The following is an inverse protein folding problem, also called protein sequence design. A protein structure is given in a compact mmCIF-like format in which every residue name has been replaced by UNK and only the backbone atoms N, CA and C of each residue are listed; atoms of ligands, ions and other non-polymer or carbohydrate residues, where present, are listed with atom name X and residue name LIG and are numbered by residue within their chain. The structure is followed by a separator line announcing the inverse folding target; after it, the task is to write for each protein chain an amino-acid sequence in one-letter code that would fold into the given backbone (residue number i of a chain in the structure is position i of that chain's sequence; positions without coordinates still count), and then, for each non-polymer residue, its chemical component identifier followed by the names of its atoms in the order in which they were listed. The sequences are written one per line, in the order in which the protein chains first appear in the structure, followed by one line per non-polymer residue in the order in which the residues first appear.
data_IF_465341755184
#
_entry.id   IF_465341755184
#
_cell.length_a   1.000
_cell.length_b   1.000
_cell.length_c   1.000
_cell.angle_alpha   90.00
_cell.angle_beta   90.00
_cell.angle_gamma   90.00
#
_symmetry.space_group_name_H-M   'P 1'
#
loop_
_entity.id
_entity.type
_entity.pdbx_description
1 polymer ?
#
# COMPACT_ATOMS: atom_id res chain seq x y z
N UNK A 1 -24.49 13.95 7.35
CA UNK A 1 -23.86 12.76 7.40
C UNK A 1 -22.23 13.45 6.67
N UNK A 2 -21.57 13.83 6.67
CA UNK A 2 -20.13 14.18 5.89
C UNK A 2 -19.30 13.24 5.37
N UNK A 3 -19.42 12.98 4.16
CA UNK A 3 -18.37 11.89 3.60
C UNK A 3 -17.08 12.54 4.19
N UNK A 4 -16.33 11.60 3.79
CA UNK A 4 -14.98 11.60 4.90
C UNK A 4 -14.07 12.90 4.05
N UNK A 5 -13.67 13.85 4.65
CA UNK A 5 -13.09 14.87 4.14
C UNK A 5 -11.82 14.63 3.89
N UNK A 6 -10.85 13.64 3.86
CA UNK A 6 -10.07 12.97 3.06
C UNK A 6 -9.83 11.64 2.17
N UNK A 7 -9.64 12.31 1.09
CA UNK A 7 -9.32 11.01 -0.19
C UNK A 7 -8.43 9.67 0.10
N UNK A 8 -8.90 9.24 -0.41
CA UNK A 8 -7.75 7.54 -0.32
C UNK A 8 -6.45 7.92 -0.83
N UNK A 9 -6.28 9.04 -1.59
CA UNK A 9 -4.61 9.51 -1.44
C UNK A 9 -4.10 9.70 -0.21
N UNK A 10 -4.86 10.13 0.86
CA UNK A 10 -4.30 10.13 2.18
C UNK A 10 -3.67 9.77 2.43
N UNK A 11 -4.75 7.85 2.43
CA UNK A 11 -4.02 6.69 2.84
C UNK A 11 -2.67 6.14 2.50
N UNK A 12 -2.17 6.94 1.33
CA UNK A 12 -0.67 6.19 0.55
C UNK A 12 0.49 6.63 1.48
N UNK A 13 1.19 5.70 1.78
CA UNK A 13 2.17 5.63 2.27
C UNK A 13 2.96 6.46 1.39
N UNK A 14 4.00 7.82 1.99
CA UNK A 14 4.73 8.49 1.50
C UNK A 14 6.18 7.61 0.76
N UNK A 15 6.27 6.40 1.09
CA UNK A 15 7.56 6.06 1.10
C UNK A 15 7.00 5.36 0.00
N UNK A 16 5.83 5.08 -0.99
CA UNK A 16 5.64 4.04 -2.28
C UNK A 16 6.03 4.83 -3.30
N UNK A 17 6.32 6.56 -3.04
CA UNK A 17 6.26 7.25 -4.23
C UNK A 17 7.74 7.15 -4.77
N UNK A 18 8.61 6.56 -3.93
CA UNK A 18 10.23 6.98 -4.20
C UNK A 18 10.33 5.02 -4.79
N UNK A 19 11.16 4.90 -5.90
CA UNK A 19 11.52 3.16 -6.13
C UNK A 19 12.26 2.64 -5.29
N UNK A 20 12.23 1.48 -5.05
CA UNK A 20 13.48 0.95 -3.82
C UNK A 20 14.45 0.68 -4.72
N UNK A 21 15.34 1.24 -4.45
CA UNK A 21 16.46 1.31 -5.20
C UNK A 21 17.34 -0.15 -5.08
N UNK A 22 18.33 -0.47 -6.30
CA UNK A 22 18.59 -1.61 -6.13
C UNK A 22 20.26 -1.51 -5.45
N UNK A 23 20.58 -2.99 -5.02
CA UNK A 23 22.09 -3.12 -4.37
C UNK A 23 22.79 -2.21 -5.83
N UNK A 24 24.13 -1.98 -4.95
CA UNK A 24 25.17 -1.56 -5.16
C UNK A 24 25.91 -2.75 -5.49
N UNK A 25 26.75 -3.08 -6.97
CA UNK A 25 27.69 -4.25 -7.18
C UNK A 25 29.00 -3.77 -6.41
N UNK A 26 29.84 -4.34 -5.19
CA UNK A 26 30.74 -3.57 -4.76
C UNK A 26 32.31 -4.06 -5.47
N UNK A 27 33.12 -3.47 -5.46
CA UNK A 27 34.36 -4.18 -6.03
C UNK A 27 35.65 -4.36 -4.66
N UNK A 28 35.15 -5.40 -4.69
CA UNK A 28 36.46 -6.03 -3.28
C UNK A 28 37.55 -6.50 -4.40
N UNK A 29 37.73 -6.75 -5.26
CA UNK A 29 39.18 -7.21 -5.70
C UNK A 29 38.89 -9.36 -6.48
N UNK A 30 37.74 -9.23 -5.39
CA UNK A 30 37.42 -11.23 -5.40
C UNK A 30 35.50 -10.53 -6.00
N UNK A 31 35.66 -11.16 -7.73
CA UNK A 31 34.36 -10.99 -8.26
C UNK A 31 33.54 -11.94 -7.47
N UNK A 32 34.21 -13.49 -7.24
CA UNK A 32 32.66 -14.29 -6.73
C UNK A 32 32.12 -13.73 -5.70
N UNK A 33 33.27 -12.81 -4.11
CA UNK A 33 32.88 -11.85 -3.07
C UNK A 33 31.67 -11.49 -3.67
N UNK A 34 31.85 -10.43 -4.36
CA UNK A 34 31.20 -9.39 -4.91
C UNK A 34 29.53 -9.84 -5.72
N UNK A 35 29.60 -10.94 -6.50
CA UNK A 35 28.90 -11.29 -6.79
C UNK A 35 27.63 -11.82 -5.53
N UNK A 36 28.21 -12.35 -4.58
CA UNK A 36 27.63 -12.67 -3.33
C UNK A 36 26.98 -11.73 -2.44
N UNK A 37 27.91 -10.76 -2.28
CA UNK A 37 27.61 -9.79 -1.12
C UNK A 37 25.99 -8.68 -2.73
N UNK A 38 26.46 -9.02 -3.53
CA UNK A 38 25.73 -8.01 -4.06
C UNK A 38 23.83 -8.97 -4.27
N UNK A 39 24.36 -10.14 -4.49
CA UNK A 39 23.24 -10.93 -4.40
C UNK A 39 22.11 -11.12 -3.02
N UNK A 40 22.78 -10.73 -2.11
CA UNK A 40 22.17 -11.11 -0.78
C UNK A 40 21.35 -9.95 -0.58
N UNK A 41 22.40 -8.69 -0.79
CA UNK A 41 21.95 -7.07 -0.47
C UNK A 41 20.67 -7.27 -1.67
N UNK A 42 20.54 -7.73 -2.90
CA UNK A 42 19.56 -7.48 -3.87
C UNK A 42 18.06 -8.25 -3.26
N UNK A 43 18.56 -9.22 -2.97
CA UNK A 43 17.16 -10.07 -1.99
C UNK A 43 16.75 -8.87 -0.95
N UNK A 44 17.40 -8.47 -0.53
CA UNK A 44 16.75 -7.95 0.82
C UNK A 44 16.22 -6.31 0.14
N UNK A 45 16.86 -5.66 -0.91
CA UNK A 45 15.86 -4.73 -1.89
C UNK A 45 14.07 -5.73 -2.49
N UNK A 46 14.35 -6.78 -3.09
CA UNK A 46 13.08 -7.48 -3.71
C UNK A 46 12.48 -7.82 -1.77
N UNK A 47 12.74 -8.16 -0.97
CA UNK A 47 11.63 -8.17 0.46
C UNK A 47 11.02 -6.53 0.62
N UNK A 48 11.76 -5.79 0.58
CA UNK A 48 11.53 -4.07 0.54
C UNK A 48 10.55 -4.33 -0.18
N UNK A 49 10.77 -4.35 -1.44
CA UNK A 49 9.53 -3.99 -2.44
C UNK A 49 8.59 -4.97 -2.69
N UNK A 50 8.71 -6.32 -2.30
CA UNK A 50 7.44 -7.10 -1.87
C UNK A 50 6.11 -7.29 -0.57
N UNK A 51 6.89 -6.51 0.70
CA UNK A 51 6.16 -5.58 1.39
C UNK A 51 5.72 -4.14 0.97
N UNK A 52 6.15 -3.48 0.45
CA UNK A 52 5.70 -2.17 -0.10
C UNK A 52 4.34 -2.26 -1.11
N UNK A 53 4.34 -3.40 -1.87
CA UNK A 53 2.93 -4.06 -2.66
C UNK A 53 2.52 -4.45 -1.78
N UNK A 54 2.79 -5.32 -0.93
CA UNK A 54 1.42 -5.38 0.08
C UNK A 54 0.83 -5.03 0.56
N UNK A 55 1.72 -3.87 1.36
CA UNK A 55 1.18 -2.73 2.02
C UNK A 55 0.40 -1.66 1.04
N UNK A 56 0.26 -1.67 -0.26
CA UNK A 56 0.03 -0.87 -1.01
C UNK A 56 -1.57 -1.94 -1.02
N UNK A 57 -1.29 -2.70 -1.60
CA UNK A 57 -2.77 -3.50 -1.59
C UNK A 57 -3.56 -3.08 -0.58
N UNK A 58 -3.23 -3.56 0.47
CA UNK A 58 -3.93 -3.47 1.84
C UNK A 58 -4.61 -2.08 2.15
N UNK A 59 -4.14 -0.98 1.52
CA UNK A 59 -4.26 0.08 1.95
C UNK A 59 -5.89 0.74 1.10
N UNK A 60 -5.20 0.30 -0.36
CA UNK A 60 -6.48 0.28 -1.66
C UNK A 60 -7.93 -0.61 -1.06
N UNK A 61 -7.90 -2.09 -0.71
CA UNK A 61 -8.93 -2.48 -0.09
C UNK A 61 -9.67 -1.58 0.91
N UNK A 62 -8.41 -0.98 1.92
CA UNK A 62 -9.68 -0.64 2.90
C UNK A 62 -9.91 0.80 2.44
N UNK A 63 -9.67 1.56 1.59
CA UNK A 63 -10.38 2.94 1.03
C UNK A 63 -11.61 2.08 0.48
N UNK A 64 -11.61 1.16 -0.37
CA UNK A 64 -13.00 0.45 -1.25
C UNK A 64 -14.06 0.18 -0.42
N UNK A 65 -13.40 -0.89 0.68
CA UNK A 65 -14.22 -0.94 1.70
C UNK A 65 -15.06 0.31 2.75
N UNK A 66 -14.34 1.14 3.09
CA UNK A 66 -14.77 2.34 3.20
C UNK A 66 -15.61 3.30 2.88
N UNK A 67 -15.74 3.19 1.55
CA UNK A 67 -16.36 4.34 0.52
C UNK A 67 -17.16 3.41 0.30
N UNK A 68 -17.43 2.02 -0.11
CA UNK A 68 -18.42 1.15 -0.01
C UNK A 68 -19.39 1.23 1.32
N UNK A 69 -19.03 1.36 2.14
CA UNK A 69 -19.49 1.50 3.64
C UNK A 69 -20.49 2.97 3.46
N UNK A 70 -19.56 3.71 3.01
CA UNK A 70 -20.44 4.99 2.73
C UNK A 70 -21.41 5.19 2.27
N UNK A 71 -21.14 4.35 0.88
CA UNK A 71 -22.58 4.66 -0.32
C UNK A 71 -23.59 3.94 -0.02
N UNK A 72 -23.65 2.64 0.87
CA UNK A 72 -24.48 1.88 1.86
C UNK A 72 -25.12 2.52 2.42
N UNK A 73 -24.41 3.48 3.38
CA UNK A 73 -25.16 4.73 4.12
C UNK A 73 -25.86 5.07 3.70
N UNK A 74 -25.86 6.03 2.50
CA UNK A 74 -26.38 6.96 1.62
C UNK A 74 -27.60 6.31 0.86
N UNK A 75 -27.23 4.99 0.49
CA UNK A 75 -28.52 4.27 -0.47
C UNK A 75 -29.24 4.04 0.91
N UNK A 76 -29.37 3.90 2.23
CA UNK A 76 -30.34 4.08 2.87
C UNK A 76 -31.39 4.84 2.28
N UNK A 77 -32.50 3.97 2.17
CA UNK A 77 -33.80 5.27 1.93
C UNK A 77 -34.25 5.86 3.23
N UNK A 78 -34.30 6.99 3.31
CA UNK A 78 -34.54 7.88 4.39
C UNK A 78 -35.97 7.39 5.26
N UNK A 79 -36.98 7.21 4.37
CA UNK A 79 -38.52 6.32 4.63
C UNK A 79 -38.06 5.07 5.52
N UNK A 80 -37.50 4.29 5.45
CA UNK A 80 -37.46 2.60 6.27
C UNK A 80 -37.15 3.54 7.46
N UNK A 81 -36.86 4.64 8.22
CA UNK A 81 -36.46 4.83 9.67
C UNK A 81 -37.99 5.60 10.01
N UNK A 82 -39.22 5.29 9.08
CA UNK A 82 -40.25 5.54 9.60
C UNK A 82 -41.11 4.10 9.61
N UNK A 83 -40.53 3.32 9.05
CA UNK A 83 -42.12 2.32 8.74
C UNK A 83 -41.76 1.53 10.58
N UNK A 84 -42.92 1.60 11.46
CA UNK A 84 -43.13 0.45 12.31
C UNK A 84 -42.31 -0.82 12.45
N UNK A 85 -41.57 -1.48 13.64
CA UNK A 85 -40.51 -2.14 13.87
C UNK A 85 -41.60 -3.22 13.52
#
# INVERSE_FOLDING_TARGET
MLAPRDGCSTLIASRWADPVQSAVLENSGDPALDWQLFGIAQTGQLNIANRDKADALETIRRCEARDAAAVRQIGRPWWRRLLPG
#
